data_IF_635517388242
#
_entry.id   IF_635517388242
#
_cell.length_a   1.000
_cell.length_b   1.000
_cell.length_c   1.000
_cell.angle_alpha   90.00
_cell.angle_beta   90.00
_cell.angle_gamma   90.00
#
_symmetry.space_group_name_H-M   'P 1'
#
loop_
_entity.id
_entity.type
_entity.pdbx_description
1 polymer ?
#
# COMPACT_ATOMS: atom_id res chain seq x y z
N UNK A 1 76.17 36.25 -2.38
CA UNK A 1 76.67 37.18 -1.19
C UNK A 1 75.15 37.19 -0.29
N UNK A 2 75.31 36.34 0.51
CA UNK A 2 74.43 36.97 1.83
C UNK A 2 73.24 36.53 1.93
N UNK A 3 72.69 35.30 2.77
CA UNK A 3 72.07 35.35 3.53
C UNK A 3 72.19 36.13 4.66
N UNK A 4 70.97 35.97 5.49
CA UNK A 4 70.66 35.51 6.31
C UNK A 4 68.87 35.43 7.07
N UNK A 5 68.76 34.50 7.69
CA UNK A 5 67.87 34.99 9.49
C UNK A 5 66.70 34.31 9.38
N UNK A 6 67.38 32.83 9.76
CA UNK A 6 65.83 32.12 10.91
C UNK A 6 65.44 32.74 12.15
N UNK A 7 63.96 32.78 12.24
CA UNK A 7 63.79 33.25 13.68
C UNK A 7 62.65 32.04 14.50
N UNK A 8 62.92 31.66 15.30
CA UNK A 8 61.88 30.41 15.89
C UNK A 8 60.71 30.45 16.44
N UNK A 9 59.98 28.96 16.17
CA UNK A 9 58.82 29.01 15.74
C UNK A 9 58.65 28.39 17.56
N UNK A 10 57.99 29.41 18.60
CA UNK A 10 57.02 29.31 19.70
C UNK A 10 56.03 28.32 19.93
N UNK A 11 55.92 27.37 20.55
CA UNK A 11 54.63 26.73 20.71
C UNK A 11 53.90 27.33 21.42
N UNK A 12 53.19 27.29 21.28
CA UNK A 12 51.26 27.55 22.45
C UNK A 12 50.75 26.51 22.24
N UNK A 13 50.48 25.67 23.17
CA UNK A 13 49.60 24.32 23.02
C UNK A 13 47.99 24.77 23.46
N UNK A 14 47.57 25.28 23.05
CA UNK A 14 46.05 25.64 23.20
C UNK A 14 45.09 25.08 21.75
N UNK A 15 44.39 23.84 22.00
CA UNK A 15 43.26 23.42 20.81
C UNK A 15 43.26 21.96 21.04
N UNK A 16 43.40 21.51 22.66
CA UNK A 16 43.00 20.07 22.27
C UNK A 16 41.50 19.98 23.30
N UNK A 17 41.18 21.02 23.89
CA UNK A 17 39.61 20.94 24.50
C UNK A 17 38.05 21.20 23.81
N UNK A 18 38.63 21.70 22.67
CA UNK A 18 37.15 21.90 21.66
C UNK A 18 36.43 21.03 20.61
N UNK A 19 37.70 19.51 20.61
CA UNK A 19 37.74 18.83 19.69
C UNK A 19 36.01 17.76 20.26
N UNK A 20 36.04 17.59 21.62
CA UNK A 20 35.42 16.67 22.55
C UNK A 20 33.87 16.78 22.13
N UNK A 21 34.23 18.18 22.40
CA UNK A 21 32.55 18.48 23.06
C UNK A 21 31.89 18.31 21.60
N UNK A 22 32.40 18.50 20.45
CA UNK A 22 31.99 18.67 18.55
C UNK A 22 31.43 17.12 18.71
N UNK A 23 32.30 15.92 18.97
CA UNK A 23 32.18 14.55 18.67
C UNK A 23 30.89 14.36 19.21
N UNK A 24 30.49 14.78 20.61
CA UNK A 24 29.01 13.83 21.50
C UNK A 24 28.13 14.87 20.95
N UNK A 25 27.74 15.97 19.90
CA UNK A 25 26.98 16.35 19.93
C UNK A 25 26.54 15.91 18.78
N UNK A 26 27.33 14.94 17.61
CA UNK A 26 27.12 13.93 16.24
C UNK A 26 26.32 13.09 16.65
N UNK A 27 26.49 12.38 17.67
CA UNK A 27 26.35 11.10 18.21
C UNK A 27 24.93 11.10 18.81
N UNK A 28 24.50 12.15 19.53
CA UNK A 28 22.99 12.75 19.93
C UNK A 28 22.21 12.95 18.80
N UNK A 29 22.66 13.21 17.46
CA UNK A 29 21.85 13.35 16.41
C UNK A 29 21.47 11.99 15.59
N UNK A 30 21.53 10.84 16.01
CA UNK A 30 21.10 9.63 15.23
C UNK A 30 20.34 8.73 15.49
N UNK A 31 19.27 9.38 16.09
CA UNK A 31 17.64 8.60 16.35
C UNK A 31 16.99 8.41 15.06
N UNK A 32 16.75 7.80 14.39
CA UNK A 32 15.25 7.53 13.59
C UNK A 32 14.34 7.92 14.51
N UNK A 33 13.17 8.89 14.44
CA UNK A 33 12.09 9.31 14.63
C UNK A 33 11.39 8.05 14.60
N UNK A 34 10.90 7.26 13.80
CA UNK A 34 9.89 6.33 13.74
C UNK A 34 10.39 5.29 14.57
N UNK A 35 11.72 4.90 14.53
CA UNK A 35 11.96 3.65 15.57
C UNK A 35 12.41 4.28 16.78
N UNK A 36 12.30 5.58 17.30
CA UNK A 36 11.85 5.91 18.65
C UNK A 36 10.65 5.52 19.04
N UNK A 37 9.79 6.26 18.30
CA UNK A 37 8.72 5.92 18.30
C UNK A 37 8.04 4.59 18.63
N UNK A 38 8.14 3.92 17.48
CA UNK A 38 7.88 2.38 17.56
C UNK A 38 8.44 1.54 18.85
N UNK A 39 9.56 2.44 19.56
CA UNK A 39 10.31 1.59 21.21
C UNK A 39 9.29 2.43 21.83
N UNK A 40 9.20 3.32 22.41
CA UNK A 40 7.71 4.24 22.79
C UNK A 40 6.66 3.72 22.93
N UNK A 41 6.06 3.02 22.05
CA UNK A 41 4.44 2.36 21.89
C UNK A 41 4.58 0.87 21.79
N UNK A 42 5.77 0.28 21.64
CA UNK A 42 6.09 -1.06 21.62
C UNK A 42 7.57 -1.76 22.41
N UNK A 43 7.43 -1.25 23.82
CA UNK A 43 8.29 -1.31 24.78
C UNK A 43 8.91 -2.66 24.97
N UNK A 44 10.23 -3.13 24.26
CA UNK A 44 10.79 -4.46 24.79
C UNK A 44 11.05 -4.82 26.18
N UNK A 45 10.12 -5.16 26.79
CA UNK A 45 10.14 -5.77 28.66
C UNK A 45 9.50 -6.66 28.70
N UNK A 46 9.74 -7.23 29.46
CA UNK A 46 9.84 -8.81 29.99
C UNK A 46 7.85 -9.40 29.88
N UNK A 47 7.27 -9.34 30.68
CA UNK A 47 6.12 -10.17 30.19
C UNK A 47 5.16 -9.44 29.35
N UNK A 48 4.98 -8.56 28.66
CA UNK A 48 4.15 -7.74 27.63
C UNK A 48 4.71 -8.38 26.36
N UNK A 49 6.11 -8.75 26.34
CA UNK A 49 6.57 -9.21 24.89
C UNK A 49 6.08 -10.37 24.76
N UNK A 50 6.09 -11.43 25.71
CA UNK A 50 5.27 -13.06 25.71
C UNK A 50 4.23 -13.18 25.79
N UNK A 51 3.01 -12.00 26.19
CA UNK A 51 1.81 -11.89 25.95
C UNK A 51 1.66 -11.16 24.87
N UNK A 52 2.17 -10.62 23.87
CA UNK A 52 2.22 -10.16 22.62
C UNK A 52 2.50 -11.12 21.74
N UNK A 53 3.08 -12.04 21.61
CA UNK A 53 3.25 -12.74 21.12
C UNK A 53 2.12 -14.05 21.14
N UNK A 54 1.64 -14.24 22.28
CA UNK A 54 0.81 -15.41 22.42
C UNK A 54 -1.07 -14.26 21.68
N UNK A 55 -1.08 -13.19 22.17
CA UNK A 55 -2.17 -12.76 21.51
C UNK A 55 -2.29 -12.48 19.96
N UNK A 56 -1.01 -12.23 19.24
CA UNK A 56 -0.83 -12.17 17.60
C UNK A 56 -1.54 -13.69 17.11
N UNK A 57 -1.34 -14.42 18.09
CA UNK A 57 -1.66 -16.36 17.08
C UNK A 57 -3.09 -16.36 17.71
N UNK A 58 -3.76 -15.90 18.53
CA UNK A 58 -4.87 -15.99 18.80
C UNK A 58 -6.10 -14.80 18.39
N UNK A 59 -5.36 -13.55 17.51
CA UNK A 59 -6.39 -13.14 17.45
C UNK A 59 -7.12 -12.83 15.36
N UNK A 60 -6.80 -14.16 15.13
CA UNK A 60 -7.32 -14.69 13.78
C UNK A 60 -8.80 -15.26 13.59
N UNK A 61 -9.66 -15.53 15.13
CA UNK A 61 -10.54 -15.84 15.19
C UNK A 61 -11.90 -15.18 15.59
N UNK A 62 -11.93 -13.78 16.18
CA UNK A 62 -12.84 -12.87 16.73
C UNK A 62 -13.58 -11.58 16.11
N UNK A 63 -14.91 -11.95 16.24
CA UNK A 63 -15.23 -11.13 14.99
C UNK A 63 -15.46 -9.50 15.67
N UNK A 64 -15.79 -8.85 15.07
CA UNK A 64 -16.56 -7.50 14.60
C UNK A 64 -16.88 -6.95 15.93
N UNK A 65 -15.88 -5.80 16.26
CA UNK A 65 -15.98 -5.09 17.10
C UNK A 65 -14.56 -4.38 16.92
N UNK A 66 -14.54 -2.74 17.42
CA UNK A 66 -13.35 -1.68 16.77
C UNK A 66 -12.05 -2.46 17.27
N UNK A 67 -11.42 -3.04 15.64
CA UNK A 67 -10.54 -3.55 16.03
C UNK A 67 -9.13 -3.04 16.81
N UNK A 68 -8.93 -4.15 17.82
CA UNK A 68 -7.54 -3.87 18.72
C UNK A 68 -6.83 -4.31 18.07
N UNK A 69 -5.77 -3.31 17.63
CA UNK A 69 -4.96 -3.51 16.41
C UNK A 69 -4.44 -5.19 17.50
N UNK A 70 -3.87 -6.12 17.42
CA UNK A 70 -3.18 -6.73 18.44
C UNK A 70 -1.54 -6.21 18.28
N UNK A 71 -0.80 -6.35 19.06
CA UNK A 71 0.74 -5.97 19.97
C UNK A 71 1.32 -6.27 18.82
N UNK A 72 2.30 -5.60 18.10
CA UNK A 72 3.45 -5.90 17.48
C UNK A 72 4.49 -6.75 17.80
N UNK A 73 4.58 -7.87 17.41
CA UNK A 73 5.55 -9.50 17.71
C UNK A 73 6.90 -8.28 18.15
N UNK A 74 7.99 -9.54 18.74
CA UNK A 74 9.23 -8.93 18.83
C UNK A 74 9.93 -9.51 17.72
N UNK A 75 9.87 -10.50 17.02
CA UNK A 75 10.18 -10.79 15.33
C UNK A 75 8.96 -11.52 14.50
N UNK A 76 9.42 -11.33 12.85
CA UNK A 76 8.60 -11.92 12.29
C UNK A 76 9.44 -12.12 11.40
N UNK A 77 9.20 -13.31 10.64
CA UNK A 77 10.18 -14.02 9.44
C UNK A 77 9.03 -14.68 8.58
N UNK A 78 9.24 -14.24 7.04
CA UNK A 78 8.84 -14.87 6.25
C UNK A 78 9.44 -15.92 5.15
N UNK A 79 9.75 -16.77 5.84
CA UNK A 79 10.49 -17.67 4.64
C UNK A 79 10.43 -18.26 3.65
N UNK A 80 9.22 -18.42 3.24
CA UNK A 80 8.37 -18.54 2.15
C UNK A 80 8.85 -17.69 0.76
N UNK A 81 8.86 -16.56 1.08
CA UNK A 81 8.76 -15.55 -0.27
C UNK A 81 10.28 -16.35 -1.14
N UNK A 82 9.82 -16.03 -1.91
CA UNK A 82 10.87 -16.52 -3.49
C UNK A 82 11.77 -15.48 -3.36
N UNK A 83 13.06 -15.50 -3.97
CA UNK A 83 14.11 -14.83 -4.28
C UNK A 83 14.70 -14.75 -5.62
N UNK A 84 14.60 -13.75 -5.96
CA UNK A 84 14.94 -13.35 -7.85
C UNK A 84 16.08 -12.82 -7.55
N UNK A 85 17.81 -13.26 -8.17
CA UNK A 85 18.94 -12.35 -7.97
C UNK A 85 18.07 -11.59 -8.62
N UNK A 86 19.36 -9.89 -8.42
CA UNK A 86 18.34 -8.87 -10.14
C UNK A 86 20.04 -8.90 -10.31
N UNK A 87 19.91 -8.79 -11.49
CA UNK A 87 20.62 -8.04 -12.51
C UNK A 87 20.90 -6.49 -12.43
N UNK A 88 21.79 -5.58 -13.05
CA UNK A 88 21.84 -4.51 -13.16
C UNK A 88 20.11 -3.85 -13.90
N UNK A 89 19.53 -3.08 -12.88
CA UNK A 89 18.19 -2.13 -13.30
C UNK A 89 17.04 -3.44 -13.79
N UNK A 90 17.20 -4.22 -13.05
CA UNK A 90 15.71 -5.36 -13.20
C UNK A 90 15.32 -5.55 -11.33
N UNK A 91 15.43 -4.52 -10.16
CA UNK A 91 15.12 -4.73 -9.08
C UNK A 91 14.13 -4.29 -9.12
N UNK A 92 13.25 -3.57 -9.77
CA UNK A 92 11.37 -3.51 -9.90
C UNK A 92 10.73 -4.58 -10.42
N UNK A 93 11.17 -5.50 -11.34
CA UNK A 93 10.21 -6.64 -12.06
C UNK A 93 11.15 -7.43 -11.10
N UNK A 94 11.96 -8.05 -10.31
CA UNK A 94 12.00 -8.92 -9.44
C UNK A 94 11.59 -8.63 -8.04
N UNK A 95 11.80 -7.43 -7.68
CA UNK A 95 10.67 -7.26 -6.06
C UNK A 95 9.55 -7.61 -6.54
N UNK A 96 8.91 -7.00 -7.58
CA UNK A 96 7.47 -7.25 -7.44
C UNK A 96 6.92 -8.80 -8.00
N UNK A 97 8.00 -9.63 -8.63
CA UNK A 97 7.97 -10.77 -8.83
C UNK A 97 8.16 -11.61 -7.59
N UNK A 98 8.51 -11.66 -6.62
CA UNK A 98 8.85 -12.04 -5.45
C UNK A 98 7.43 -11.60 -4.83
N UNK A 99 6.70 -10.21 -4.45
CA UNK A 99 5.77 -10.21 -3.71
C UNK A 99 4.54 -11.06 -4.12
N UNK A 100 4.90 -10.89 -6.09
CA UNK A 100 3.26 -11.64 -6.58
C UNK A 100 3.08 -12.90 -6.30
N UNK A 101 4.52 -13.75 -6.80
CA UNK A 101 4.33 -14.86 -6.39
C UNK A 101 3.81 -15.90 -4.96
N UNK A 102 4.87 -14.62 -3.80
CA UNK A 102 3.93 -14.68 -2.42
C UNK A 102 2.55 -14.86 -2.11
N UNK A 103 1.98 -14.37 -3.12
CA UNK A 103 0.22 -13.97 -3.30
C UNK A 103 -0.19 -14.73 -4.03
N UNK A 104 0.15 -16.13 -4.80
CA UNK A 104 -0.02 -16.96 -5.27
C UNK A 104 -0.30 -16.31 -7.06
N UNK A 105 0.55 -15.73 -7.67
CA UNK A 105 0.81 -15.44 -9.04
C UNK A 105 2.02 -15.50 -9.49
N UNK A 106 2.00 -16.93 -10.46
CA UNK A 106 3.34 -17.33 -10.81
C UNK A 106 3.88 -16.42 -12.23
N UNK A 107 4.54 -16.06 -11.47
CA UNK A 107 5.36 -14.79 -12.28
C UNK A 107 6.66 -14.65 -12.47
N UNK A 108 7.61 -13.77 -13.59
CA UNK A 108 8.67 -14.02 -13.90
C UNK A 108 9.32 -12.70 -14.03
N UNK A 109 10.60 -12.33 -13.66
CA UNK A 109 10.89 -11.14 -13.50
C UNK A 109 11.13 -10.44 -14.96
N UNK A 110 11.12 -11.30 -15.76
CA UNK A 110 11.13 -10.82 -17.10
C UNK A 110 10.14 -10.57 -18.11
N UNK A 111 9.19 -10.98 -17.39
CA UNK A 111 7.25 -10.94 -17.58
C UNK A 111 7.16 -9.41 -17.63
N UNK A 112 7.74 -8.77 -16.27
CA UNK A 112 7.57 -8.14 -16.00
C UNK A 112 8.22 -6.74 -16.18
N UNK A 113 9.62 -7.07 -16.73
CA UNK A 113 10.44 -6.03 -17.53
C UNK A 113 10.03 -5.03 -17.96
N UNK A 114 9.31 -5.63 -19.41
CA UNK A 114 8.20 -4.74 -20.29
C UNK A 114 7.42 -3.70 -19.80
N UNK A 115 6.77 -4.45 -18.50
CA UNK A 115 5.36 -3.68 -18.05
C UNK A 115 5.87 -2.50 -16.49
N UNK A 116 7.22 -2.27 -16.37
CA UNK A 116 7.74 -1.32 -15.09
C UNK A 116 8.80 -0.94 -15.64
N UNK A 117 10.18 -1.25 -16.25
CA UNK A 117 10.85 -0.71 -16.83
C UNK A 117 10.94 0.45 -17.79
N UNK A 118 11.15 1.37 -17.12
CA UNK A 118 11.37 3.11 -18.11
C UNK A 118 12.68 3.07 -18.56
N UNK A 119 13.35 3.10 -19.92
CA UNK A 119 14.53 3.03 -20.37
C UNK A 119 15.52 4.54 -20.15
N UNK A 120 14.42 5.19 -20.27
CA UNK A 120 15.07 6.53 -19.92
C UNK A 120 15.54 6.89 -18.51
N UNK A 121 15.06 5.73 -17.64
CA UNK A 121 15.16 6.31 -16.23
C UNK A 121 16.20 4.96 -15.48
N UNK A 122 16.59 3.82 -16.16
CA UNK A 122 16.94 3.16 -16.46
C UNK A 122 16.32 1.95 -14.92
N UNK A 123 15.31 2.35 -15.02
CA UNK A 123 14.63 1.89 -13.39
C UNK A 123 13.36 2.20 -13.81
N UNK A 124 12.04 1.40 -13.04
CA UNK A 124 10.97 1.84 -12.52
C UNK A 124 10.38 2.83 -11.51
N UNK A 125 9.01 3.44 -11.81
CA UNK A 125 8.38 4.21 -11.24
C UNK A 125 7.51 3.50 -10.13
N UNK A 126 7.23 4.11 -9.14
CA UNK A 126 6.43 2.96 -8.13
C UNK A 126 4.82 3.51 -8.57
N UNK A 127 4.40 4.18 -9.74
CA UNK A 127 3.11 4.14 -10.39
C UNK A 127 3.24 2.98 -11.29
N UNK A 128 4.58 2.80 -11.71
CA UNK A 128 4.62 1.39 -12.74
C UNK A 128 4.38 0.14 -12.06
N UNK A 129 4.97 -0.02 -11.16
CA UNK A 129 4.56 -1.00 -9.78
C UNK A 129 3.30 -1.57 -9.32
N UNK A 130 2.72 -0.43 -9.12
CA UNK A 130 1.35 0.04 -8.85
C UNK A 130 0.67 -1.09 -9.86
N UNK A 131 0.75 -0.33 -11.59
CA UNK A 131 -0.43 -0.46 -12.26
C UNK A 131 0.02 -2.08 -12.61
N UNK A 132 1.68 -2.63 -12.59
CA UNK A 132 1.61 -4.32 -12.79
C UNK A 132 1.50 -5.08 -11.86
N UNK A 133 1.34 -4.74 -10.86
CA UNK A 133 0.71 -5.06 -10.11
C UNK A 133 -0.51 -5.70 -10.19
N UNK A 134 -1.60 -4.98 -10.19
CA UNK A 134 -3.39 -4.68 -10.87
C UNK A 134 -3.59 -4.87 -12.20
N UNK A 135 -2.18 -5.60 -13.21
CA UNK A 135 -2.68 -6.47 -14.39
C UNK A 135 -2.38 -7.70 -13.94
N UNK A 136 -1.86 -8.00 -12.97
CA UNK A 136 -1.87 -9.25 -12.23
C UNK A 136 -3.10 -9.56 -11.70
N UNK A 137 -3.67 -8.93 -11.52
CA UNK A 137 -4.82 -8.94 -11.04
C UNK A 137 -4.92 -8.97 -9.50
N UNK A 138 -3.86 -8.44 -8.90
CA UNK A 138 -3.45 -8.05 -7.39
C UNK A 138 -3.85 -6.66 -7.10
N UNK A 139 -4.52 -7.03 -5.67
CA UNK A 139 -4.62 -5.77 -4.76
C UNK A 139 -3.29 -4.91 -4.57
N UNK A 140 -3.05 -3.81 -4.85
CA UNK A 140 -1.50 -3.28 -5.10
C UNK A 140 -2.28 -2.16 -4.33
N UNK A 141 -1.68 -2.23 -2.72
CA UNK A 141 -1.99 -1.36 -1.79
C UNK A 141 -0.88 -0.34 -1.12
N UNK A 142 -0.82 0.96 -1.61
CA UNK A 142 0.19 1.44 -0.66
C UNK A 142 0.06 2.19 0.33
N UNK A 143 1.27 1.34 1.26
CA UNK A 143 1.07 1.66 3.18
C UNK A 143 1.68 3.67 3.35
N UNK A 144 0.95 3.52 4.11
CA UNK A 144 0.98 4.80 5.00
C UNK A 144 2.82 5.11 5.51
N UNK A 145 3.70 6.08 5.54
CA UNK A 145 4.36 6.30 5.68
C UNK A 145 5.55 6.34 6.97
N UNK A 146 4.96 4.61 7.66
CA UNK A 146 4.87 4.60 8.80
C UNK A 146 5.93 3.48 9.12
N UNK A 147 6.90 3.25 9.81
CA UNK A 147 7.82 2.07 10.21
C UNK A 147 6.63 0.79 10.47
N UNK A 148 5.97 1.43 11.49
CA UNK A 148 4.92 0.18 12.51
C UNK A 148 4.31 -0.41 11.68
N UNK A 149 3.42 0.68 10.35
CA UNK A 149 2.35 -0.29 9.24
C UNK A 149 3.41 -1.00 8.47
N UNK A 150 4.56 -0.88 8.31
CA UNK A 150 5.34 -2.19 7.20
C UNK A 150 5.64 -2.94 8.41
N UNK A 151 6.34 -3.39 9.25
CA UNK A 151 6.42 -3.96 10.08
C UNK A 151 5.41 -5.19 10.25
N UNK A 152 3.76 -4.00 10.82
CA UNK A 152 2.22 -4.91 10.86
C UNK A 152 2.37 -5.79 9.32
N UNK A 153 2.34 -4.94 8.69
CA UNK A 153 2.40 -5.77 7.57
C UNK A 153 3.13 -7.50 7.47
N UNK A 154 4.68 -7.54 7.58
CA UNK A 154 5.44 -8.10 7.38
C UNK A 154 4.85 -9.07 9.12
N UNK A 155 4.48 -8.93 10.13
CA UNK A 155 3.85 -9.59 10.87
C UNK A 155 2.30 -10.31 10.07
N UNK A 156 2.17 -9.93 9.79
CA UNK A 156 0.69 -10.36 8.97
C UNK A 156 1.08 -11.39 7.63
N UNK A 157 2.23 -11.95 7.24
CA UNK A 157 2.73 -12.38 6.48
C UNK A 157 2.52 -11.88 5.11
N UNK A 158 2.78 -10.12 5.09
CA UNK A 158 2.32 -9.58 4.22
C UNK A 158 4.31 -9.42 3.38
N UNK A 159 4.64 -9.87 2.86
CA UNK A 159 6.06 -8.91 2.17
C UNK A 159 5.55 -7.78 1.28
N UNK A 160 6.89 -6.60 2.39
CA UNK A 160 7.07 -5.46 1.63
C UNK A 160 7.28 -5.19 0.57
N UNK A 161 7.25 -4.48 -0.65
CA UNK A 161 8.04 -4.20 -1.35
C UNK A 161 8.26 -2.29 -1.06
N UNK A 162 9.44 -2.39 -1.04
CA UNK A 162 9.90 -0.80 -0.57
C UNK A 162 10.81 -0.26 -1.83
N UNK A 163 11.17 1.20 -2.11
CA UNK A 163 11.31 1.69 -2.58
C UNK A 163 12.65 2.54 -1.98
N UNK A 164 13.63 2.42 -2.03
CA UNK A 164 14.95 3.10 -1.02
C UNK A 164 15.74 3.80 -2.30
N UNK A 165 16.75 4.66 -1.96
CA UNK A 165 17.91 5.36 -1.72
C UNK A 165 19.26 4.82 -0.88
N UNK A 166 19.78 4.13 -1.68
CA UNK A 166 21.19 3.55 -1.09
C UNK A 166 22.16 4.58 -0.85
N UNK A 167 22.24 5.56 -1.64
CA UNK A 167 23.55 6.20 -1.48
C UNK A 167 22.55 7.87 -1.12
N UNK A 168 23.89 8.66 -1.51
CA UNK A 168 23.58 10.22 -0.86
C UNK A 168 22.08 10.73 -1.84
N UNK A 169 21.52 12.19 -1.30
CA UNK A 169 20.18 12.64 -2.43
C UNK A 169 20.96 13.12 -3.64
N UNK A 170 21.98 13.84 -3.76
CA UNK A 170 22.87 14.29 -4.54
C UNK A 170 23.75 13.49 -5.77
N UNK A 171 23.44 11.90 -5.14
CA UNK A 171 24.14 11.21 -6.21
C UNK A 171 23.14 9.63 -6.20
N UNK A 172 21.95 9.90 -6.04
CA UNK A 172 21.04 8.96 -5.81
C UNK A 172 21.28 7.68 -6.63
N UNK A 173 21.23 5.86 -5.87
CA UNK A 173 21.36 4.79 -6.09
C UNK A 173 19.49 4.48 -5.77
N UNK A 174 18.74 4.41 -6.80
CA UNK A 174 17.40 4.01 -5.90
C UNK A 174 17.45 3.04 -6.84
N UNK A 175 16.55 1.99 -5.65
CA UNK A 175 16.39 0.17 -5.51
C UNK A 175 14.96 -0.17 -4.80
N UNK A 176 14.47 -1.23 -5.39
CA UNK A 176 13.34 -1.89 -4.94
C UNK A 176 14.39 -3.09 -4.07
N UNK A 177 13.40 -3.33 -3.15
CA UNK A 177 13.70 -4.51 -1.85
C UNK A 177 12.73 -4.99 -1.33
N UNK A 178 12.00 -6.07 -1.32
CA UNK A 178 11.34 -6.95 0.07
C UNK A 178 11.39 -7.04 1.03
N UNK A 179 11.02 -6.36 2.17
CA UNK A 179 11.43 -7.10 2.96
C UNK A 179 10.41 -7.88 3.62
N UNK A 180 10.99 -9.01 4.23
CA UNK A 180 10.47 -10.13 5.00
C UNK A 180 10.72 -10.68 6.31
N UNK A 181 11.19 -9.88 6.91
CA UNK A 181 11.55 -10.38 8.39
C UNK A 181 11.96 -9.09 9.18
N UNK A 182 11.92 -8.62 10.10
CA UNK A 182 12.06 -8.14 11.11
C UNK A 182 12.82 -8.61 12.68
N UNK A 183 13.69 -8.19 13.60
CA UNK A 183 13.89 -8.87 15.04
C UNK A 183 13.91 -7.30 15.91
N UNK A 184 12.97 -7.12 16.69
CA UNK A 184 13.22 -5.64 17.09
C UNK A 184 14.36 -5.77 18.55
N UNK A 185 14.16 -6.82 18.51
CA UNK A 185 15.37 -7.40 20.08
C UNK A 185 16.46 -6.66 19.53
N UNK A 186 16.93 -6.94 18.41
CA UNK A 186 18.43 -6.35 17.80
C UNK A 186 18.21 -5.61 16.93
N UNK A 187 17.27 -4.99 16.28
CA UNK A 187 16.83 -3.76 15.97
C UNK A 187 17.33 -4.39 14.44
N UNK A 188 17.17 -5.03 13.93
CA UNK A 188 17.24 -5.67 12.28
C UNK A 188 16.19 -5.92 11.92
N UNK A 189 16.10 -5.53 10.07
CA UNK A 189 15.16 -5.83 9.02
C UNK A 189 15.69 -6.85 8.20
N UNK A 190 15.43 -8.02 7.89
CA UNK A 190 15.55 -9.00 6.35
C UNK A 190 14.79 -8.97 5.28
N UNK A 191 15.74 -8.30 4.63
CA UNK A 191 15.08 -8.12 3.32
C UNK A 191 16.06 -9.07 2.02
N UNK A 192 14.80 -9.30 0.98
CA UNK A 192 15.21 -9.75 -0.29
C UNK A 192 16.02 -8.91 -1.24
N UNK A 193 17.15 -8.32 -1.96
CA UNK A 193 17.85 -7.50 -2.14
C UNK A 193 18.86 -7.24 -3.38
N UNK A 194 18.58 -6.66 -3.98
CA UNK A 194 19.71 -7.28 -5.27
C UNK A 194 20.12 -8.66 -5.37
N UNK A 195 21.45 -8.44 -5.12
CA UNK A 195 22.00 -10.15 -5.28
C UNK A 195 21.82 -10.88 -3.78
N UNK A 196 21.60 -10.24 -3.06
CA UNK A 196 21.44 -10.92 -1.85
C UNK A 196 20.44 -11.38 -1.17
N UNK A 197 20.20 -12.80 -1.14
CA UNK A 197 18.88 -13.41 -0.63
C UNK A 197 19.23 -12.91 1.30
N UNK A 198 17.76 -12.57 1.82
CA UNK A 198 17.86 -12.47 3.20
C UNK A 198 18.82 -11.42 3.84
N UNK A 199 18.98 -10.11 3.29
CA UNK A 199 20.28 -9.05 3.71
C UNK A 199 19.55 -8.53 4.81
N UNK A 200 20.54 -8.72 6.00
CA UNK A 200 20.01 -8.43 7.27
C UNK A 200 20.79 -6.68 7.42
N UNK A 201 19.84 -6.00 7.66
CA UNK A 201 20.72 -4.78 7.81
C UNK A 201 19.99 -3.73 9.02
N UNK A 202 20.37 -3.26 9.90
CA UNK A 202 19.96 -2.27 11.08
C UNK A 202 18.86 -1.20 10.32
N UNK A 203 17.65 -1.28 11.44
CA UNK A 203 16.68 -0.55 11.28
C UNK A 203 16.54 0.68 10.83
N UNK A 204 17.53 1.41 11.17
CA UNK A 204 18.02 3.03 11.20
C UNK A 204 18.83 2.67 10.15
N UNK A 205 19.60 1.87 9.71
CA UNK A 205 20.17 1.91 8.31
C UNK A 205 18.65 1.90 7.19
N UNK A 206 17.92 0.75 7.05
CA UNK A 206 17.00 0.61 6.28
C UNK A 206 16.14 2.18 6.25
N UNK A 207 15.37 2.64 7.89
CA UNK A 207 15.13 3.79 7.91
C UNK A 207 15.57 5.22 6.95
N UNK A 208 16.53 5.13 7.21
CA UNK A 208 17.37 6.36 6.07
C UNK A 208 16.93 6.39 4.79
N UNK A 209 17.77 4.74 4.29
CA UNK A 209 17.47 4.94 2.97
C UNK A 209 16.12 4.42 2.30
N UNK A 210 15.56 4.17 3.13
CA UNK A 210 13.77 4.37 2.32
C UNK A 210 13.18 5.46 2.92
N UNK A 211 13.45 6.23 3.78
CA UNK A 211 12.94 7.93 3.72
C UNK A 211 13.48 8.78 2.63
N UNK A 212 15.22 8.33 2.20
CA UNK A 212 15.34 9.32 0.98
C UNK A 212 14.31 8.71 -0.11
N UNK A 213 13.58 7.18 -0.49
CA UNK A 213 13.16 6.75 -1.21
C UNK A 213 11.35 7.64 -0.87
N UNK A 214 11.23 8.28 -0.11
CA UNK A 214 9.77 9.43 0.45
C UNK A 214 9.10 8.34 1.09
N UNK A 215 9.30 7.22 2.17
CA UNK A 215 8.74 6.10 2.88
C UNK A 215 7.53 5.25 1.63
N UNK A 216 8.59 5.40 0.42
CA UNK A 216 7.02 4.58 -0.32
C UNK A 216 7.24 3.28 -0.38
N UNK A 217 6.34 2.37 0.33
CA UNK A 217 6.08 0.94 0.73
C UNK A 217 4.89 0.50 -0.23
N UNK A 218 4.15 -0.57 -0.67
CA UNK A 218 3.31 -1.66 -1.03
C UNK A 218 3.63 -2.99 -0.82
N UNK A 219 2.17 -3.31 -0.33
CA UNK A 219 2.09 -4.79 -0.41
C UNK A 219 1.19 -4.80 -2.16
N UNK A 220 1.30 -6.45 -2.07
CA UNK A 220 0.38 -7.23 -3.38
C UNK A 220 -0.35 -7.93 -2.44
N UNK A 221 -1.38 -8.36 -3.24
CA UNK A 221 -2.00 -9.15 -2.29
C UNK A 221 -3.10 -9.92 -2.81
N UNK A 222 -3.77 -11.32 -2.33
CA UNK A 222 -5.03 -11.50 -3.61
C UNK A 222 -5.92 -10.30 -3.17
N UNK A 223 -7.05 -10.76 -3.72
CA UNK A 223 -8.04 -9.35 -4.16
C UNK A 223 -8.89 -9.55 -2.46
N UNK A 224 -9.11 -10.53 -2.17
CA UNK A 224 -10.14 -11.10 -1.43
C UNK A 224 -9.39 -10.53 0.01
N UNK A 225 -8.13 -10.24 -0.23
CA UNK A 225 -7.36 -10.78 1.55
C UNK A 225 -7.28 -8.99 1.41
N UNK A 226 -7.35 -8.43 2.59
CA UNK A 226 -7.29 -7.38 3.11
C UNK A 226 -6.09 -6.97 3.81
N UNK A 227 -4.80 -5.99 3.05
CA UNK A 227 -3.84 -5.33 4.34
C UNK A 227 -4.11 -5.64 5.87
N UNK A 228 -3.07 -5.79 6.41
CA UNK A 228 -3.31 -5.61 8.06
C UNK A 228 -3.71 -4.37 8.73
N UNK A 229 -3.01 -3.59 7.25
CA UNK A 229 -2.71 -1.75 7.77
C UNK A 229 -3.82 -1.01 7.53
N UNK A 230 -5.34 -2.26 6.50
CA UNK A 230 -6.26 -1.45 5.70
C UNK A 230 -6.86 -0.35 6.42
N UNK A 231 -6.71 1.02 5.52
CA UNK A 231 -7.72 1.80 5.86
C UNK A 231 -9.17 2.21 5.24
N UNK A 232 -10.01 2.46 5.58
CA UNK A 232 -11.22 1.86 4.40
C UNK A 232 -11.26 3.09 3.25
N UNK A 233 -10.69 4.16 3.08
CA UNK A 233 -10.79 5.07 2.16
C UNK A 233 -9.71 4.48 1.10
N UNK A 234 -8.58 4.12 1.85
CA UNK A 234 -7.44 4.02 0.97
C UNK A 234 -7.90 2.51 0.16
N UNK A 235 -7.86 1.81 0.81
CA UNK A 235 -9.09 0.35 0.63
C UNK A 235 -9.69 0.71 -0.63
N UNK A 236 -10.54 1.22 -0.30
CA UNK A 236 -11.51 1.98 -1.67
C UNK A 236 -10.76 2.45 -3.45
N UNK A 237 -10.10 3.28 -2.56
CA UNK A 237 -9.47 3.69 -3.80
C UNK A 237 -8.40 2.36 -4.51
N UNK A 238 -7.77 1.37 -3.83
CA UNK A 238 -6.94 0.32 -4.27
C UNK A 238 -7.74 -0.50 -5.41
N UNK A 239 -9.23 -0.79 -4.50
CA UNK A 239 -10.40 -1.60 -5.58
C UNK A 239 -10.54 -1.13 -6.42
N UNK A 240 -11.04 0.04 -6.52
CA UNK A 240 -11.70 0.96 -7.89
C UNK A 240 -10.56 0.69 -9.02
N UNK A 241 -9.22 0.89 -8.30
CA UNK A 241 -8.10 0.74 -9.57
C UNK A 241 -7.90 -0.57 -10.66
N UNK A 242 -8.78 -1.52 -9.87
CA UNK A 242 -8.96 -2.45 -10.71
C UNK A 242 -10.39 -2.98 -11.01
N UNK A 243 -11.28 -1.89 -11.06
CA UNK A 243 -12.48 -2.37 -12.27
C UNK A 243 -12.82 -1.94 -13.64
N UNK A 244 -11.00 -1.05 -13.87
CA UNK A 244 -11.43 -1.14 -15.01
C UNK A 244 -10.41 -2.32 -15.76
N UNK A 245 -9.54 -3.13 -15.47
CA UNK A 245 -8.97 -4.10 -16.36
C UNK A 245 -9.55 -5.34 -15.82
N UNK A 246 -9.41 -5.01 -14.56
CA UNK A 246 -9.92 -6.75 -13.74
C UNK A 246 -10.81 -6.55 -13.04
N UNK A 247 -12.41 -6.28 -13.32
CA UNK A 247 -13.88 -6.46 -12.87
C UNK A 247 -13.79 -7.57 -11.59
N UNK A 248 -13.70 -8.58 -12.30
CA UNK A 248 -13.30 -9.87 -11.00
C UNK A 248 -12.85 -9.68 -10.06
N UNK A 249 -11.53 -9.11 -10.16
CA UNK A 249 -10.90 -8.90 -8.81
C UNK A 249 -11.20 -7.76 -7.79
N UNK A 250 -12.08 -6.52 -8.68
CA UNK A 250 -12.50 -5.52 -8.06
C UNK A 250 -13.94 -6.07 -6.97
N UNK A 251 -14.15 -6.68 -8.03
CA UNK A 251 -15.35 -7.48 -7.00
C UNK A 251 -14.97 -8.12 -5.66
N UNK A 252 -14.26 -9.34 -5.76
CA UNK A 252 -13.75 -9.71 -4.94
C UNK A 252 -13.57 -8.78 -3.74
N UNK A 253 -12.35 -8.08 -4.03
CA UNK A 253 -11.79 -7.01 -3.02
C UNK A 253 -13.34 -5.90 -2.76
N UNK A 254 -13.81 -5.80 -3.06
CA UNK A 254 -15.13 -4.92 -2.65
C UNK A 254 -15.99 -6.20 -1.53
N UNK A 255 -16.31 -7.26 -1.70
CA UNK A 255 -16.62 -7.94 -0.76
C UNK A 255 -16.29 -8.31 0.61
N UNK A 256 -14.57 -8.15 0.00
CA UNK A 256 -13.69 -8.34 1.55
C UNK A 256 -13.72 -7.44 2.56
N UNK A 257 -14.13 -5.98 1.64
CA UNK A 257 -14.52 -4.50 1.85
C UNK A 257 -15.54 -4.39 3.44
N UNK A 258 -16.16 -5.14 2.63
CA UNK A 258 -17.66 -5.31 2.79
C UNK A 258 -18.04 -6.38 4.21
N UNK A 259 -17.23 -7.21 4.26
CA UNK A 259 -17.04 -8.31 5.51
C UNK A 259 -16.45 -6.83 6.53
N UNK A 260 -15.51 -6.21 6.33
CA UNK A 260 -14.48 -5.87 7.31
C UNK A 260 -15.31 -4.28 7.94
N UNK A 261 -16.28 -3.95 6.75
CA UNK A 261 -16.64 -2.68 6.82
C UNK A 261 -17.79 -2.41 6.17
N UNK A 262 -18.98 -2.65 6.63
CA UNK A 262 -20.18 -3.59 6.56
C UNK A 262 -21.26 -2.16 6.39
N UNK A 263 -21.97 -1.88 4.96
CA UNK A 263 -22.43 -1.09 4.46
C UNK A 263 -21.21 0.13 4.09
N UNK A 264 -20.22 0.21 3.85
CA UNK A 264 -19.47 0.65 3.26
C UNK A 264 -19.87 1.72 1.33
N UNK A 265 -20.40 2.66 1.44
CA UNK A 265 -20.85 2.92 0.51
C UNK A 265 -20.18 2.89 -0.96
N UNK A 266 -18.75 3.24 -1.33
CA UNK A 266 -18.11 3.06 -2.02
C UNK A 266 -18.04 1.17 -2.52
N UNK A 267 -17.61 0.58 -1.10
CA UNK A 267 -17.66 -0.88 -1.78
C UNK A 267 -19.49 -1.47 -2.14
N UNK A 268 -20.62 -1.03 -1.91
CA UNK A 268 -21.39 -1.25 -2.24
C UNK A 268 -21.79 -0.84 -3.59
N UNK A 269 -21.37 0.81 -4.30
CA UNK A 269 -21.78 0.98 -5.42
C UNK A 269 -20.59 -0.21 -6.40
N UNK A 270 -18.89 -0.31 -5.94
CA UNK A 270 -18.33 -1.04 -6.97
C UNK A 270 -18.68 -2.68 -6.95
N UNK A 271 -19.44 -3.11 -6.10
CA UNK A 271 -19.91 -4.24 -6.23
C UNK A 271 -20.93 -4.05 -7.71
N UNK A 272 -21.58 -3.20 -7.50
CA UNK A 272 -22.50 -2.85 -8.74
C UNK A 272 -21.89 -3.10 -9.93
N UNK A 273 -20.77 -1.99 -9.76
CA UNK A 273 -20.14 -1.33 -11.08
C UNK A 273 -19.17 -3.02 -11.52
N UNK A 274 -18.70 -3.85 -10.69
CA UNK A 274 -17.68 -4.87 -11.30
C UNK A 274 -18.92 -5.71 -11.95
N UNK A 275 -20.31 -6.04 -11.04
CA UNK A 275 -21.05 -6.65 -12.05
C UNK A 275 -21.49 -6.19 -13.27
N UNK A 276 -21.56 -5.42 -13.21
CA UNK A 276 -21.95 -4.58 -14.77
C UNK A 276 -20.50 -4.82 -15.54
N UNK A 277 -19.62 -4.59 -15.36
CA UNK A 277 -18.45 -4.57 -16.09
C UNK A 277 -18.16 -6.05 -16.54
N UNK A 278 -19.14 -7.03 -15.25
CA UNK A 278 -18.97 -8.79 -16.31
C UNK A 278 -20.08 -8.59 -17.04
N UNK A 279 -20.87 -7.96 -17.08
CA UNK A 279 -21.85 -7.85 -18.32
C UNK A 279 -23.31 -8.98 -17.49
N UNK A 280 -22.87 -8.66 -16.24
CA UNK A 280 -23.90 -9.69 -15.23
C UNK A 280 -25.21 -8.60 -15.15
N UNK A 281 -26.06 -8.10 -15.37
CA UNK A 281 -26.57 -7.17 -15.65
C UNK A 281 -28.03 -6.80 -14.15
N UNK A 282 -28.67 -7.96 -14.17
CA UNK A 282 -29.43 -8.66 -13.41
C UNK A 282 -29.04 -8.97 -11.95
N UNK A 283 -27.35 -9.29 -11.74
CA UNK A 283 -27.03 -9.23 -10.45
C UNK A 283 -26.56 -7.28 -9.89
N UNK A 284 -25.89 -6.99 -11.51
CA UNK A 284 -25.15 -5.33 -11.20
C UNK A 284 -26.96 -4.99 -10.69
N UNK A 285 -27.76 -4.62 -11.07
CA UNK A 285 -29.24 -4.51 -10.51
C UNK A 285 -29.55 -4.84 -9.18
N UNK A 286 -29.55 -5.76 -8.40
CA UNK A 286 -29.63 -6.18 -7.33
C UNK A 286 -28.27 -5.79 -6.06
N UNK A 287 -27.17 -5.80 -6.44
CA UNK A 287 -25.93 -4.88 -5.75
C UNK A 287 -26.40 -3.46 -5.76
N UNK A 288 -26.74 -2.64 -6.95
CA UNK A 288 -27.34 -1.47 -6.69
C UNK A 288 -28.58 -1.07 -5.99
N UNK A 289 -29.72 -2.02 -5.59
CA UNK A 289 -30.41 -2.17 -4.98
C UNK A 289 -30.51 -2.19 -3.55
N UNK A 290 -29.64 -2.82 -3.51
CA UNK A 290 -28.86 -3.06 -1.76
C UNK A 290 -28.00 -2.10 -1.55
N UNK A 291 -26.88 -1.23 -2.31
CA UNK A 291 -26.66 0.08 -2.22
C UNK A 291 -27.96 1.07 -1.46
N UNK A 292 -28.85 1.72 -2.64
CA UNK A 292 -30.05 2.04 -2.07
C UNK A 292 -30.79 1.73 -1.37
N UNK A 293 -30.83 0.69 -0.88
CA UNK A 293 -31.49 0.36 0.42
C UNK A 293 -31.55 0.49 1.58
N UNK A 294 -29.79 0.44 1.76
CA UNK A 294 -28.51 1.08 2.85
C UNK A 294 -28.39 2.66 2.93
N UNK A 295 -28.17 2.91 2.20
CA UNK A 295 -27.92 4.31 1.73
C UNK A 295 -29.14 4.62 0.69
N UNK A 296 -30.01 5.56 1.58
CA UNK A 296 -31.33 6.05 0.63
C UNK A 296 -30.74 7.72 -0.47
N UNK A 297 -29.91 7.90 0.25
CA UNK A 297 -29.11 9.48 0.07
C UNK A 297 -28.04 9.26 -1.33
N UNK A 298 -28.16 8.01 -1.43
CA UNK A 298 -26.95 7.59 -2.44
C UNK A 298 -27.34 8.08 -4.23
N UNK A 299 -27.26 9.19 -4.45
CA UNK A 299 -27.70 9.37 -5.54
C UNK A 299 -26.98 8.40 -6.90
N UNK A 300 -25.49 8.75 -6.71
CA UNK A 300 -24.71 7.30 -7.74
C UNK A 300 -25.20 6.33 -7.95
N UNK A 301 -25.87 5.74 -6.46
CA UNK A 301 -26.04 4.46 -6.57
C UNK A 301 -28.26 4.10 -7.38
N UNK A 302 -28.59 5.26 -7.15
CA UNK A 302 -29.70 5.47 -8.09
C UNK A 302 -29.66 5.78 -9.48
N UNK A 303 -28.72 6.22 -10.36
CA UNK A 303 -28.65 6.88 -10.92
C UNK A 303 -27.82 5.35 -12.15
N UNK A 304 -26.99 4.33 -11.21
CA UNK A 304 -26.43 3.36 -11.67
C UNK A 304 -27.40 2.17 -11.62
N UNK A 305 -28.63 2.42 -11.10
CA UNK A 305 -29.57 1.42 -11.19
C UNK A 305 -30.36 1.61 -12.07
N UNK A 306 -30.96 2.72 -12.36
CA UNK A 306 -31.48 3.29 -13.36
C UNK A 306 -31.01 3.01 -14.80
N UNK A 307 -29.75 3.50 -14.94
CA UNK A 307 -29.23 2.77 -16.71
C UNK A 307 -29.19 1.14 -16.52
N UNK A 308 -28.85 0.73 -15.51
CA UNK A 308 -28.99 -0.95 -15.69
C UNK A 308 -30.44 -1.48 -15.98
N UNK A 309 -31.69 -0.88 -15.23
CA UNK A 309 -32.89 -0.92 -15.82
C UNK A 309 -33.30 -0.24 -17.24
N UNK A 310 -32.56 0.68 -17.37
CA UNK A 310 -32.94 0.72 -18.86
C UNK A 310 -32.44 0.15 -20.01
N UNK A 311 -31.65 -0.39 -19.97
CA UNK A 311 -30.95 -1.86 -20.99
C UNK A 311 -31.62 -3.03 -20.73
N UNK A 312 -32.13 -3.19 -19.63
CA UNK A 312 -33.24 -4.36 -19.66
C UNK A 312 -34.32 -4.41 -19.70
N UNK A 313 -34.49 -2.93 -20.43
CA UNK A 313 -35.78 -2.46 -21.22
C UNK A 313 -36.87 -2.01 -19.82
N UNK A 314 -36.53 -2.61 -18.80
CA UNK A 314 -37.78 -2.18 -17.20
C UNK A 314 -37.71 -0.62 -17.27
N UNK A 315 -38.42 0.16 -17.86
CA UNK A 315 -38.83 1.42 -18.44
C UNK A 315 -39.51 2.23 -17.23
N UNK A 316 -40.18 1.80 -16.80
CA UNK A 316 -41.03 2.39 -15.11
C UNK A 316 -39.47 2.58 -14.24
N UNK A 317 -38.92 1.18 -13.62
CA UNK A 317 -37.95 0.89 -12.94
C UNK A 317 -36.76 2.08 -12.81
N UNK A 318 -36.32 2.59 -14.36
CA UNK A 318 -35.34 3.06 -14.63
C UNK A 318 -35.80 4.49 -14.02
N UNK A 319 -37.20 4.95 -14.55
CA UNK A 319 -37.67 6.23 -14.44
C UNK A 319 -37.92 6.51 -12.87
N UNK A 320 -38.51 5.58 -11.97
CA UNK A 320 -38.64 6.04 -10.38
C UNK A 320 -36.82 6.14 -10.11
N UNK A 321 -36.13 4.93 -10.30
CA UNK A 321 -34.71 5.45 -10.09
C UNK A 321 -34.40 6.50 -10.58
N UNK A 322 -34.12 6.95 -11.31
CA UNK A 322 -33.28 8.48 -12.17
C UNK A 322 -34.11 8.97 -11.29
N UNK A 323 -35.06 9.37 -11.07
CA UNK A 323 -35.98 10.72 -10.60
C UNK A 323 -35.54 11.00 -8.99
N UNK A 324 -35.00 9.58 -8.57
CA UNK A 324 -34.81 9.86 -6.97
C UNK A 324 -33.25 10.35 -7.25
N UNK A 325 -32.06 9.88 -8.16
CA UNK A 325 -30.91 10.68 -8.09
C UNK A 325 -31.02 11.70 -8.46
N UNK A 326 -31.97 12.53 -9.23
CA UNK A 326 -31.94 13.95 -9.47
C UNK A 326 -32.61 14.70 -8.55
N UNK A 327 -33.49 14.50 -7.72
CA UNK A 327 -34.00 14.82 -6.30
C UNK A 327 -32.82 14.90 -5.84
N UNK A 328 -32.07 14.32 -5.58
CA UNK A 328 -30.78 14.30 -4.84
C UNK A 328 -29.69 15.47 -4.85
N UNK A 329 -29.94 15.24 -6.16
CA UNK A 329 -28.77 16.25 -6.81
C UNK A 329 -27.30 15.38 -6.78
N UNK A 330 -26.37 16.83 -6.48
CA UNK A 330 -25.04 16.59 -6.08
C UNK A 330 -24.30 16.77 -7.57
N UNK A 331 -22.73 16.80 -7.46
CA UNK A 331 -21.99 17.10 -8.79
C UNK A 331 -21.63 16.52 -9.84
N UNK A 332 -23.49 15.22 -10.18
CA UNK A 332 -23.45 14.41 -11.46
C UNK A 332 -24.82 14.94 -11.59
N UNK A 333 -25.61 15.83 -11.37
CA UNK A 333 -26.93 16.64 -11.41
C UNK A 333 -27.06 16.29 -12.71
N UNK A 334 -26.04 16.87 -13.52
CA UNK A 334 -26.22 17.28 -14.73
C UNK A 334 -26.66 15.77 -15.86
N UNK A 335 -25.59 15.15 -15.33
CA UNK A 335 -25.62 13.56 -15.89
C UNK A 335 -26.69 12.94 -15.54
N UNK A 336 -27.23 12.91 -14.48
CA UNK A 336 -28.60 12.77 -14.24
C UNK A 336 -29.71 12.96 -15.03
N UNK A 337 -29.89 13.92 -15.20
CA UNK A 337 -30.83 14.58 -15.86
C UNK A 337 -30.59 14.31 -17.56
N UNK A 338 -29.32 14.12 -17.80
CA UNK A 338 -29.27 13.36 -19.37
C UNK A 338 -29.51 12.50 -19.36
N UNK A 339 -29.78 11.36 -18.28
CA UNK A 339 -29.99 9.77 -18.38
C UNK A 339 -31.29 10.14 -18.34
N UNK A 340 -31.92 10.86 -17.35
CA UNK A 340 -33.68 10.74 -17.22
C UNK A 340 -34.70 11.43 -18.71
N UNK A 341 -33.87 12.23 -18.80
CA UNK A 341 -34.27 12.37 -20.68
C UNK A 341 -34.15 11.29 -21.42
N UNK A 342 -32.96 10.73 -21.90
CA UNK A 342 -33.04 9.45 -22.07
C UNK A 342 -34.49 8.31 -22.06
N UNK A 343 -34.10 8.04 -20.52
CA UNK A 343 -35.40 7.33 -20.02
C UNK A 343 -37.12 7.47 -20.55
N UNK A 344 -37.22 9.16 -20.67
CA UNK A 344 -38.24 9.42 -20.82
C UNK A 344 -38.78 9.31 -22.14
N UNK A 345 -37.86 9.29 -23.21
CA UNK A 345 -38.01 9.17 -24.26
C UNK A 345 -37.95 7.47 -24.99
N UNK A 346 -37.34 6.62 -24.38
CA UNK A 346 -38.09 5.43 -24.62
C UNK A 346 -39.25 5.00 -24.27
N UNK A 347 -39.87 5.69 -23.16
CA UNK A 347 -40.83 5.33 -22.63
C UNK A 347 -42.34 6.28 -23.08
N UNK A 348 -41.82 7.19 -23.86
CA UNK A 348 -42.96 7.75 -24.94
C UNK A 348 -42.93 7.01 -26.45
N UNK A 349 -42.23 5.76 -26.70
CA UNK A 349 -42.20 5.37 -27.76
C UNK A 349 -42.78 3.47 -27.33
#
# INVERSE_FOLDING_TARGET
>A
MSAPGRRPICCRAVAVGVFYASLALVLAGCASPQMSQLQRDFPMGGEQARLADAAFSTSASLGVGARVEPPLPVRAMLAEVPFFAQDAYQCGPAALAMVAQHAGVVLRPDELTSQVYVPGRQGAFPVEMLAAARRQALLAYPLRPRLEDLLREVASGNPVLVFQNLSLPVYPVWHYAVVIGFDRAHNTVTLHSGMTERLQMSLFTFERTWSRGAFWAMVALPPSRLPATAQPDSFMVAAAALERGQPAAAEAAYGAALQAWPGQRAALLGLGNAAYALGRKEDAALRFESAVRVHADFAEAWNNLAEVRLEQGRLNEAADAIAKAVALGGDRAESYRRLQAKVELKRGR
#
